data_IF_474526641352
#
_entry.id   IF_474526641352
#
_cell.length_a   1.000
_cell.length_b   1.000
_cell.length_c   1.000
_cell.angle_alpha   90.00
_cell.angle_beta   90.00
_cell.angle_gamma   90.00
#
_symmetry.space_group_name_H-M   'P 1'
#
loop_
_entity.id
_entity.type
_entity.pdbx_description
1 polymer ?
#
# COMPACT_ATOMS: atom_id res chain seq x y z
N UNK A 1 10.61 14.70 5.21
CA UNK A 1 8.91 14.50 4.78
C UNK A 1 8.56 14.99 3.82
N UNK A 2 8.67 16.18 3.10
CA UNK A 2 8.69 16.76 1.70
C UNK A 2 9.18 16.06 0.36
N UNK A 3 10.03 15.73 0.20
CA UNK A 3 11.02 14.94 -0.89
C UNK A 3 10.96 13.26 -0.81
N UNK A 4 10.15 12.56 0.21
CA UNK A 4 9.45 11.47 0.07
C UNK A 4 7.93 11.51 -0.68
N UNK A 5 7.37 12.59 -0.29
CA UNK A 5 6.05 12.72 -0.63
C UNK A 5 6.10 13.05 -2.16
N UNK A 6 6.81 13.68 -2.80
CA UNK A 6 7.28 14.13 -4.11
C UNK A 6 7.97 12.82 -4.79
N UNK A 7 8.30 11.74 -4.46
CA UNK A 7 9.29 10.72 -5.10
C UNK A 7 8.00 9.86 -5.37
N UNK A 8 7.10 9.72 -4.18
CA UNK A 8 6.14 8.77 -3.78
C UNK A 8 5.05 8.76 -4.83
N UNK A 9 4.80 9.98 -5.10
CA UNK A 9 3.61 10.71 -6.40
C UNK A 9 3.96 10.43 -7.55
N UNK A 10 5.95 10.59 -8.37
CA UNK A 10 6.54 10.43 -9.32
C UNK A 10 6.42 9.30 -9.26
N UNK A 11 6.37 8.37 -8.86
CA UNK A 11 6.62 6.74 -8.74
C UNK A 11 5.38 6.31 -9.26
N UNK A 12 4.34 6.91 -8.47
CA UNK A 12 3.11 5.92 -8.71
C UNK A 12 2.58 7.07 -10.03
N UNK A 13 2.56 8.34 -10.58
CA UNK A 13 2.29 8.76 -11.77
C UNK A 13 3.02 8.26 -12.59
N UNK A 14 3.96 7.57 -12.92
CA UNK A 14 5.15 6.66 -13.61
C UNK A 14 5.05 5.00 -14.09
N UNK A 15 4.15 4.26 -12.53
CA UNK A 15 3.90 3.33 -12.63
C UNK A 15 2.38 3.19 -12.49
N UNK A 16 1.74 1.91 -13.02
CA UNK A 16 0.79 1.32 -13.23
C UNK A 16 0.53 1.29 -11.26
N UNK A 17 -0.52 1.61 -10.84
CA UNK A 17 -1.35 1.95 -9.29
C UNK A 17 -1.28 -0.01 -9.01
N UNK A 18 -1.75 -0.71 -10.17
CA UNK A 18 -1.55 -1.89 -9.49
C UNK A 18 -0.43 -3.44 -9.11
N UNK A 19 0.60 -2.16 -9.95
CA UNK A 19 1.86 -2.70 -9.74
C UNK A 19 2.33 -2.23 -8.47
N UNK A 20 2.22 -0.77 -8.10
CA UNK A 20 2.94 -0.79 -6.92
C UNK A 20 2.03 -0.66 -5.87
N UNK A 21 0.46 -1.42 -5.94
CA UNK A 21 0.48 -2.19 -4.94
C UNK A 21 0.53 -3.33 -4.57
N UNK A 22 0.46 -4.16 -5.67
CA UNK A 22 1.61 -5.54 -5.06
C UNK A 22 2.92 -5.36 -4.23
N UNK A 23 3.78 -4.45 -5.18
CA UNK A 23 4.80 -4.32 -4.14
C UNK A 23 4.75 -3.88 -3.16
N UNK A 24 4.52 -2.88 -2.85
CA UNK A 24 3.78 -2.57 -1.12
C UNK A 24 2.90 -3.67 -0.73
N UNK A 25 2.14 -4.55 -0.77
CA UNK A 25 1.32 -5.08 -0.32
C UNK A 25 2.83 -6.81 0.19
N UNK A 26 3.51 -6.92 -0.83
CA UNK A 26 4.87 -7.88 -0.74
C UNK A 26 5.65 -7.11 0.48
N UNK A 27 6.16 -6.30 0.68
CA UNK A 27 6.56 -5.21 1.29
C UNK A 27 6.32 -5.34 2.82
N UNK A 28 4.96 -5.22 2.78
CA UNK A 28 4.12 -5.33 4.20
C UNK A 28 4.42 -6.81 4.58
N UNK A 29 3.97 -7.86 3.38
CA UNK A 29 3.95 -9.11 4.25
C UNK A 29 5.94 -9.35 4.77
N UNK A 30 6.05 -9.07 4.49
CA UNK A 30 8.12 -8.97 4.30
C UNK A 30 8.52 -8.79 5.98
N UNK A 31 7.83 -7.27 5.86
CA UNK A 31 7.82 -6.61 7.37
C UNK A 31 8.82 -5.56 7.21
N UNK A 32 9.03 -5.54 5.78
CA UNK A 32 10.10 -3.91 5.31
C UNK A 32 9.16 -2.89 5.08
N UNK A 33 7.81 -2.48 5.35
CA UNK A 33 7.39 -1.34 5.60
C UNK A 33 6.18 -1.71 6.41
N UNK A 34 5.93 -0.88 7.27
CA UNK A 34 4.26 -1.02 8.05
C UNK A 34 3.04 -0.44 6.57
N UNK A 35 1.93 -0.77 7.31
CA UNK A 35 1.04 -0.64 6.46
C UNK A 35 0.56 1.16 6.68
N UNK A 36 1.03 1.47 7.51
CA UNK A 36 0.83 3.02 8.16
C UNK A 36 1.76 3.57 6.73
N UNK A 37 2.58 3.28 6.61
CA UNK A 37 3.87 3.95 5.39
C UNK A 37 3.55 3.74 4.39
N UNK A 38 2.05 2.67 3.55
CA UNK A 38 1.95 2.64 2.53
C UNK A 38 0.79 4.23 1.61
N UNK A 39 1.54 4.23 1.09
CA UNK A 39 0.72 6.10 0.10
C UNK A 39 -0.64 5.81 0.52
N UNK A 40 -1.32 6.68 1.38
CA UNK A 40 -2.93 6.74 1.20
C UNK A 40 -3.37 6.15 -0.18
N UNK A 41 -3.33 6.62 -1.57
CA UNK A 41 -3.92 6.31 -2.38
C UNK A 41 -3.90 4.86 -2.72
N UNK A 42 -2.57 3.72 -2.48
CA UNK A 42 -2.22 2.77 -2.60
C UNK A 42 -3.04 1.51 -1.47
N UNK A 43 -3.77 2.63 -0.71
CA UNK A 43 -3.94 1.56 0.85
C UNK A 43 -4.95 0.91 0.32
N UNK A 44 -5.95 0.84 -0.30
CA UNK A 44 -7.27 0.11 -0.93
C UNK A 44 -6.93 -1.01 -1.53
N UNK A 45 -6.04 -1.06 -2.66
CA UNK A 45 -5.25 -1.77 -2.98
C UNK A 45 -4.65 -2.86 -2.62
N UNK A 46 -3.72 -2.07 -2.25
CA UNK A 46 -2.73 -3.09 -1.07
C UNK A 46 -3.75 -3.79 -0.15
N UNK A 47 -4.91 -2.96 0.56
CA UNK A 47 -4.99 -3.63 1.08
C UNK A 47 -6.26 -4.96 1.08
N UNK A 48 -6.42 -4.95 -0.30
CA UNK A 48 -6.85 -6.21 -1.19
C UNK A 48 -6.27 -7.40 -1.31
N UNK A 49 -4.99 -6.67 -1.80
CA UNK A 49 -4.06 -8.16 -1.85
C UNK A 49 -3.23 -8.50 -0.61
N UNK A 50 -3.32 -7.83 0.69
CA UNK A 50 -3.42 -8.83 1.73
C UNK A 50 -4.57 -9.71 2.60
N UNK A 51 -5.52 -8.92 1.79
CA UNK A 51 -6.61 -9.88 1.88
C UNK A 51 -7.01 -11.32 1.52
N UNK A 52 -6.68 -11.37 0.00
CA UNK A 52 -6.41 -11.84 -1.02
C UNK A 52 -5.50 -13.22 -0.61
N UNK A 53 -4.41 -12.72 0.46
CA UNK A 53 -2.93 -13.11 1.10
C UNK A 53 -3.31 -13.68 2.23
N UNK A 54 -4.80 -13.54 2.90
CA UNK A 54 -4.56 -14.18 4.45
C UNK A 54 -4.05 -13.25 5.50
N UNK A 55 -3.73 -11.87 4.84
CA UNK A 55 -2.61 -11.71 6.60
C UNK A 55 -3.04 -9.82 6.12
N UNK A 56 -5.06 -9.61 6.08
CA UNK A 56 -5.07 -8.73 6.46
C UNK A 56 -5.00 -8.06 7.98
N UNK A 57 -4.78 -8.83 8.71
CA UNK A 57 -4.38 -8.39 9.91
C UNK A 57 -2.86 -7.28 9.44
N UNK A 58 -2.10 -8.02 9.28
CA UNK A 58 -1.37 -6.47 9.07
C UNK A 58 -1.49 -5.15 8.83
N UNK A 59 -2.49 -4.78 8.49
CA UNK A 59 -2.97 -3.65 8.11
C UNK A 59 -3.72 -3.20 9.25
N UNK A 60 -3.76 -3.24 10.17
CA UNK A 60 -4.54 -3.17 11.59
C UNK A 60 -5.65 -2.85 11.82
N UNK A 61 -6.11 -1.73 12.29
CA UNK A 61 -7.78 -1.15 12.17
C UNK A 61 -8.28 -0.55 11.03
N UNK A 62 -7.06 -0.82 9.75
CA UNK A 62 -7.72 -0.44 8.69
C UNK A 62 -8.86 -0.57 7.97
N UNK A 63 -9.66 -0.07 7.52
CA UNK A 63 -11.13 0.31 7.03
C UNK A 63 -11.33 0.43 5.23
N UNK A 64 -10.89 -0.31 4.94
CA UNK A 64 -11.14 -0.10 2.97
C UNK A 64 -12.44 1.27 2.62
N UNK A 65 -12.10 1.86 2.25
CA UNK A 65 -12.97 2.76 1.90
C UNK A 65 -14.32 2.16 1.70
N UNK A 66 -15.49 2.51 2.43
CA UNK A 66 -16.74 1.99 1.95
C UNK A 66 -17.51 2.40 0.30
N UNK A 67 -17.24 1.30 -0.56
CA UNK A 67 -17.60 1.11 -2.37
C UNK A 67 -19.25 2.24 -2.33
#
# INVERSE_FOLDING_TARGET
MIVRFLIDKILIYLGDEIMMAMFFAQRVILGKTAFEDVPESLKPATYEHLVDSGVEFLAGDYQPPSS
#
